data_IF_199391022949
#
_entry.id   IF_199391022949
#
_cell.length_a   1.000
_cell.length_b   1.000
_cell.length_c   1.000
_cell.angle_alpha   90.00
_cell.angle_beta   90.00
_cell.angle_gamma   90.00
#
_symmetry.space_group_name_H-M   'P 1'
#
loop_
_entity.id
_entity.type
_entity.pdbx_description
1 polymer ?
#
# COMPACT_ATOMS: atom_id res chain seq x y z
N UNK A 1 -9.01 16.01 10.83
CA UNK A 1 -7.31 17.27 10.65
C UNK A 1 -7.04 16.89 9.59
N UNK A 2 -6.66 17.57 8.27
CA UNK A 2 -5.91 17.22 7.46
C UNK A 2 -4.31 16.28 6.97
N UNK A 3 -4.11 16.21 6.41
CA UNK A 3 -2.34 15.67 6.71
C UNK A 3 -1.92 15.68 4.86
N UNK A 4 -0.64 16.12 4.75
CA UNK A 4 0.28 16.66 3.86
C UNK A 4 1.75 15.42 4.10
N UNK A 5 2.52 15.62 2.69
CA UNK A 5 3.44 14.93 3.00
C UNK A 5 4.75 15.79 2.62
N UNK A 6 5.70 15.53 2.99
CA UNK A 6 6.88 16.73 2.84
C UNK A 6 8.07 15.94 2.34
N UNK A 7 9.00 16.33 1.98
CA UNK A 7 10.47 16.00 1.70
C UNK A 7 10.93 16.35 3.21
N UNK A 8 12.08 15.57 3.11
CA UNK A 8 13.21 15.57 4.93
C UNK A 8 13.74 17.05 5.25
N UNK A 9 13.81 17.47 3.90
CA UNK A 9 14.70 19.35 3.71
C UNK A 9 13.48 20.21 3.88
N UNK A 10 12.55 20.05 4.03
CA UNK A 10 11.10 21.14 3.82
C UNK A 10 10.97 21.16 5.98
N UNK A 11 11.89 19.83 6.39
CA UNK A 11 11.78 20.09 8.04
C UNK A 11 12.84 20.47 8.87
N UNK A 12 12.44 21.59 9.41
CA UNK A 12 13.18 22.45 10.31
C UNK A 12 13.18 22.16 11.78
N UNK A 13 14.16 22.82 12.17
CA UNK A 13 14.10 22.59 13.90
C UNK A 13 12.78 22.20 14.63
N UNK A 14 12.13 23.45 14.41
CA UNK A 14 10.38 23.63 15.13
C UNK A 14 9.52 24.33 14.27
N UNK A 15 9.84 23.96 12.39
CA UNK A 15 9.16 24.29 11.56
C UNK A 15 8.78 23.81 10.77
N UNK A 16 7.68 23.79 9.22
CA UNK A 16 7.86 22.86 7.74
C UNK A 16 7.16 23.72 7.07
N UNK A 17 8.09 23.96 6.34
CA UNK A 17 7.80 23.79 5.17
C UNK A 17 7.07 23.16 3.81
N UNK A 18 5.60 23.81 3.65
CA UNK A 18 5.01 23.08 2.52
C UNK A 18 4.96 24.00 1.13
N UNK A 19 5.35 23.60 0.13
CA UNK A 19 5.19 23.81 -1.29
C UNK A 19 4.80 22.92 -2.28
N UNK A 20 4.48 23.51 -3.20
CA UNK A 20 4.02 23.22 -4.46
C UNK A 20 2.32 22.29 -4.52
N UNK A 21 2.33 21.35 -4.98
CA UNK A 21 0.91 20.80 -4.87
C UNK A 21 0.29 20.76 -3.60
N UNK A 22 0.64 20.60 -2.55
CA UNK A 22 0.31 20.52 -0.91
C UNK A 22 -0.01 22.18 -0.38
N UNK A 23 0.82 22.97 -0.99
CA UNK A 23 0.69 24.41 -1.36
C UNK A 23 -0.86 24.67 -1.32
N UNK A 24 -1.01 24.81 -3.00
CA UNK A 24 -1.82 24.67 -3.45
C UNK A 24 -3.68 24.17 -2.92
N UNK A 25 -3.39 22.97 -2.75
CA UNK A 25 -4.07 22.38 -1.61
C UNK A 25 -4.83 23.02 -0.35
N UNK A 26 -4.29 23.79 0.10
CA UNK A 26 -4.14 24.26 1.54
C UNK A 26 -4.90 25.30 1.06
N UNK A 27 -3.96 26.49 0.16
CA UNK A 27 -4.54 27.83 0.49
C UNK A 27 -5.79 27.81 -0.53
N UNK A 28 -5.89 26.80 -2.09
CA UNK A 28 -6.90 27.80 -3.24
C UNK A 28 -8.08 26.72 -2.83
N UNK A 29 -7.61 24.97 -2.94
CA UNK A 29 -8.98 23.93 -2.42
C UNK A 29 -9.36 24.31 -1.29
N UNK A 30 -8.87 23.48 -0.07
CA UNK A 30 -8.86 23.75 1.21
C UNK A 30 -9.26 25.26 1.84
N UNK A 31 -8.67 26.36 1.52
CA UNK A 31 -8.74 27.73 1.69
C UNK A 31 -8.62 27.47 3.53
N UNK A 32 -7.88 27.13 4.04
CA UNK A 32 -7.40 27.07 5.43
C UNK A 32 -6.53 28.17 5.78
N UNK A 33 -6.82 28.29 7.04
CA UNK A 33 -6.70 29.57 7.44
C UNK A 33 -5.36 29.61 8.56
N UNK A 34 -4.55 30.50 8.73
CA UNK A 34 -3.61 31.00 10.21
C UNK A 34 -3.93 30.30 11.22
N UNK A 35 -3.46 29.50 11.89
CA UNK A 35 -3.76 29.07 13.59
C UNK A 35 -4.23 27.44 13.28
N UNK A 36 -5.15 26.98 12.01
CA UNK A 36 -5.59 25.68 12.01
C UNK A 36 -4.57 24.70 11.86
N UNK A 37 -4.87 23.75 12.80
CA UNK A 37 -4.05 22.52 12.74
C UNK A 37 -4.17 21.28 11.54
N UNK A 38 -2.84 20.54 11.13
CA UNK A 38 -2.67 20.08 9.89
C UNK A 38 -1.64 18.75 10.82
N UNK A 39 -2.08 17.29 9.91
CA UNK A 39 -0.78 16.85 10.13
C UNK A 39 0.48 16.56 9.17
N UNK A 40 1.57 16.38 9.47
CA UNK A 40 2.54 16.85 8.39
C UNK A 40 3.72 15.23 8.70
N UNK A 41 3.83 14.81 7.45
CA UNK A 41 4.79 13.56 7.37
C UNK A 41 5.69 13.47 6.76
N UNK A 42 7.09 13.70 7.03
CA UNK A 42 8.18 13.34 6.16
C UNK A 42 8.45 11.91 5.65
N UNK A 43 9.75 12.02 5.05
CA UNK A 43 9.95 10.57 3.43
C UNK A 43 10.32 9.83 4.53
N UNK A 44 10.91 9.86 5.73
CA UNK A 44 11.34 8.67 6.70
C UNK A 44 10.14 8.29 7.66
N UNK A 45 8.82 8.60 7.34
CA UNK A 45 7.76 8.04 7.86
C UNK A 45 7.61 8.62 9.32
N UNK A 46 8.30 9.88 10.19
CA UNK A 46 7.66 10.69 10.79
C UNK A 46 6.56 11.53 10.58
N UNK A 47 5.69 11.66 12.04
CA UNK A 47 4.75 12.61 11.71
C UNK A 47 4.35 13.46 12.50
N UNK A 48 4.28 14.47 12.30
CA UNK A 48 4.46 15.90 13.10
C UNK A 48 2.47 16.52 13.42
N UNK A 49 2.07 16.76 14.64
CA UNK A 49 0.81 17.90 14.69
C UNK A 49 1.36 19.07 14.44
N UNK A 50 0.91 19.99 13.72
CA UNK A 50 1.67 21.31 13.44
C UNK A 50 -0.08 22.11 13.45
N UNK A 51 0.76 23.39 13.50
CA UNK A 51 -0.43 24.97 13.11
C UNK A 51 0.43 25.60 12.55
N UNK A 52 -0.78 25.95 11.60
CA UNK A 52 -0.45 26.75 10.18
C UNK A 52 0.31 28.78 10.95
N UNK A 53 1.02 28.94 10.37
CA UNK A 53 1.83 30.22 10.65
C UNK A 53 1.83 31.20 10.31
N UNK A 54 1.43 30.77 8.74
CA UNK A 54 1.65 31.88 7.77
C UNK A 54 1.33 31.04 6.39
N UNK A 55 0.90 31.69 5.69
CA UNK A 55 0.25 31.10 3.81
C UNK A 55 0.40 33.06 3.50
N UNK A 56 1.63 32.54 2.54
CA UNK A 56 2.12 33.13 1.48
C UNK A 56 1.73 32.91 0.33
N UNK A 57 2.32 33.89 -0.73
CA UNK A 57 1.92 33.52 -2.08
C UNK A 57 2.23 32.27 -2.77
N UNK A 58 3.29 31.70 -2.47
CA UNK A 58 4.14 30.33 -3.00
C UNK A 58 3.79 29.19 -2.03
N UNK A 59 3.86 29.65 -0.38
CA UNK A 59 4.34 28.53 0.53
C UNK A 59 3.82 28.50 1.97
N UNK A 60 3.28 27.40 2.85
CA UNK A 60 2.97 27.18 3.69
C UNK A 60 3.73 27.21 4.74
N UNK A 61 3.71 28.13 6.23
CA UNK A 61 4.94 27.30 7.05
C UNK A 61 4.18 27.39 8.00
N UNK A 62 4.59 25.94 8.65
CA UNK A 62 3.74 25.52 10.21
C UNK A 62 4.29 25.24 10.83
N UNK A 63 4.20 25.38 12.30
CA UNK A 63 5.15 25.28 13.73
C UNK A 63 4.57 23.63 13.88
N UNK A 64 5.70 23.01 14.02
CA UNK A 64 5.53 21.48 14.68
C UNK A 64 5.15 21.47 16.00
N UNK A 65 4.02 21.48 16.60
CA UNK A 65 3.56 21.12 17.82
C UNK A 65 3.89 20.12 18.78
N UNK A 66 3.93 18.86 17.93
CA UNK A 66 4.49 17.67 18.96
C UNK A 66 4.63 16.75 17.88
N UNK A 67 4.86 15.42 17.73
CA UNK A 67 5.60 14.45 17.15
C UNK A 67 4.79 13.24 17.44
N UNK A 68 3.90 12.64 16.16
CA UNK A 68 2.96 11.46 16.59
C UNK A 68 4.41 10.46 16.17
N UNK A 69 4.62 10.07 17.94
CA UNK A 69 5.51 8.50 17.90
C UNK A 69 5.05 7.19 18.03
N UNK A 70 4.04 6.74 18.34
CA UNK A 70 2.85 5.69 18.16
C UNK A 70 3.06 5.13 16.46
N UNK A 71 3.07 6.36 15.28
CA UNK A 71 2.82 6.35 14.52
C UNK A 71 1.51 5.28 13.96
N UNK A 72 1.32 4.91 12.51
CA UNK A 72 0.00 4.06 11.72
C UNK A 72 0.21 3.22 10.97
N UNK A 73 1.86 3.14 10.46
CA UNK A 73 2.62 1.68 10.11
C UNK A 73 2.16 0.61 10.88
N UNK A 74 1.78 -0.46 10.02
CA UNK A 74 1.53 -1.78 10.17
C UNK A 74 3.25 -2.59 10.32
N UNK A 75 3.27 -3.34 11.70
CA UNK A 75 4.82 -3.25 11.94
C UNK A 75 5.66 -4.24 10.84
N UNK A 76 5.30 -4.76 10.21
CA UNK A 76 5.29 -6.08 8.82
C UNK A 76 5.00 -5.06 7.59
N UNK A 77 5.98 -5.30 6.90
CA UNK A 77 6.60 -5.00 5.01
C UNK A 77 5.44 -5.89 4.41
N UNK A 78 4.01 -5.22 4.35
CA UNK A 78 3.48 -6.27 2.76
C UNK A 78 3.86 -5.97 1.77
N UNK A 79 3.82 -6.96 0.99
CA UNK A 79 3.98 -6.39 -0.55
C UNK A 79 2.88 -7.26 -1.20
N UNK A 80 1.82 -6.56 -1.97
CA UNK A 80 0.80 -7.05 -2.62
C UNK A 80 1.16 -7.23 -4.33
N UNK A 81 1.74 -8.93 -4.65
CA UNK A 81 1.64 -9.09 -6.11
C UNK A 81 0.42 -9.60 -6.20
N UNK A 82 -0.22 -8.33 -7.13
CA UNK A 82 -1.85 -8.55 -7.67
C UNK A 82 -1.90 -8.75 -9.48
N UNK A 83 -2.30 -9.75 -9.39
CA UNK A 83 -2.68 -10.08 -11.12
C UNK A 83 -3.44 -8.85 -11.50
N UNK A 84 -3.26 -8.21 -12.98
CA UNK A 84 -4.02 -7.18 -13.56
C UNK A 84 -5.62 -7.79 -13.69
N UNK A 85 -6.49 -7.12 -12.93
CA UNK A 85 -7.67 -7.15 -12.99
C UNK A 85 -8.45 -6.46 -14.15
N UNK A 86 -9.42 -6.20 -14.42
CA UNK A 86 -10.40 -5.93 -15.40
C UNK A 86 -10.70 -4.89 -15.26
N UNK A 87 -11.18 -3.68 -16.03
CA UNK A 87 -11.91 -1.96 -15.47
C UNK A 87 -10.76 -1.54 -14.34
N UNK A 88 -11.35 -0.89 -14.19
CA UNK A 88 -10.70 -0.03 -12.76
C UNK A 88 -10.83 -0.59 -11.60
N UNK A 89 -10.80 -1.96 -11.09
CA UNK A 89 -11.02 -2.43 -10.07
C UNK A 89 -9.50 -2.40 -9.06
N UNK A 90 -8.96 -2.55 -10.01
CA UNK A 90 -6.72 -2.41 -9.24
C UNK A 90 -6.94 -0.48 -8.29
N UNK A 91 -8.06 0.58 -8.97
CA UNK A 91 -7.98 1.63 -8.31
C UNK A 91 -8.75 1.16 -7.10
N UNK A 92 -9.68 0.32 -6.87
CA UNK A 92 -9.94 0.10 -5.81
C UNK A 92 -9.31 -0.92 -4.76
N UNK A 93 -8.33 -1.91 -5.57
CA UNK A 93 -7.59 -2.79 -4.94
C UNK A 93 -6.29 -2.04 -3.77
N UNK A 94 -5.91 -0.59 -5.16
CA UNK A 94 -4.71 -0.02 -3.98
C UNK A 94 -5.44 0.99 -3.19
N UNK A 95 -6.62 1.54 -3.38
CA UNK A 95 -7.48 2.62 -2.14
C UNK A 95 -7.45 1.60 -1.22
N UNK A 96 -8.08 0.59 -1.07
CA UNK A 96 -8.46 -0.37 -0.08
C UNK A 96 -6.80 -0.97 0.73
N UNK A 97 -6.17 -1.42 0.20
CA UNK A 97 -5.03 -2.03 0.73
C UNK A 97 -3.80 -1.16 1.06
N UNK A 98 -4.01 0.37 0.75
CA UNK A 98 -3.70 1.03 1.60
C UNK A 98 -4.03 1.44 2.68
N UNK A 99 -5.07 1.66 3.00
CA UNK A 99 -6.35 1.99 4.06
C UNK A 99 -5.14 0.66 5.11
N UNK A 100 -5.18 -0.36 4.42
CA UNK A 100 -5.27 -1.60 5.66
C UNK A 100 -3.24 -1.54 5.58
N UNK A 101 -2.80 -0.95 5.13
CA UNK A 101 -1.60 -0.69 5.38
C UNK A 101 -0.39 -1.55 4.41
N UNK A 102 -0.57 -1.71 3.30
CA UNK A 102 -0.07 -2.53 2.59
C UNK A 102 1.37 -1.64 2.30
N UNK A 103 2.77 -2.14 2.10
CA UNK A 103 3.76 -1.20 2.12
C UNK A 103 3.89 -0.94 0.27
N UNK A 104 4.19 -2.09 -0.66
CA UNK A 104 3.71 -1.87 -1.61
C UNK A 104 2.51 -2.47 -2.73
N UNK A 105 2.31 -2.07 -3.60
CA UNK A 105 1.51 -3.08 -4.52
C UNK A 105 2.38 -2.93 -6.47
N UNK A 106 2.40 -4.36 -6.30
CA UNK A 106 3.21 -5.39 -7.61
C UNK A 106 1.96 -5.99 -8.86
N UNK A 107 1.31 -4.65 -9.57
CA UNK A 107 0.88 -5.68 -10.65
C UNK A 107 1.36 -6.55 -11.41
N UNK A 108 0.98 -7.74 -11.55
CA UNK A 108 1.72 -8.66 -12.20
C UNK A 108 0.89 -9.22 -13.49
N UNK A 109 1.46 -9.00 -14.61
CA UNK A 109 0.50 -9.80 -16.13
C UNK A 109 0.82 -11.46 -15.78
N UNK A 110 -0.45 -12.27 -15.71
CA UNK A 110 -0.64 -13.58 -15.48
C UNK A 110 -1.15 -14.13 -16.59
N UNK A 111 -1.08 -15.19 -16.83
CA UNK A 111 -1.64 -16.22 -17.99
C UNK A 111 -3.08 -15.80 -17.98
N UNK A 112 -4.18 -15.74 -16.56
CA UNK A 112 -5.64 -15.76 -17.06
C UNK A 112 -5.77 -13.72 -16.95
N UNK A 113 -4.83 -13.18 -17.04
CA UNK A 113 -4.89 -11.54 -17.04
C UNK A 113 -5.84 -11.32 -18.52
N UNK A 114 -6.97 -10.65 -18.66
CA UNK A 114 -7.79 -10.13 -19.57
C UNK A 114 -6.79 -8.82 -20.35
N UNK A 115 -6.40 -8.26 -19.31
CA UNK A 115 -5.93 -6.81 -19.40
C UNK A 115 -4.48 -6.94 -20.07
N UNK A 116 -3.77 -6.27 -20.73
CA UNK A 116 -2.60 -6.26 -21.21
C UNK A 116 -2.10 -4.86 -21.89
N UNK A 117 -1.49 -4.76 -20.94
CA UNK A 117 0.01 -3.09 -20.42
C UNK A 117 0.67 -3.49 -21.84
N UNK A 118 0.79 -2.33 -22.92
CA UNK A 118 2.03 -1.35 -23.59
C UNK A 118 2.59 -1.07 -22.68
N UNK A 119 4.31 -0.54 -22.42
CA UNK A 119 4.78 0.01 -21.42
C UNK A 119 4.41 1.54 -21.31
N UNK A 120 4.01 2.41 -22.57
CA UNK A 120 3.11 3.45 -22.52
C UNK A 120 1.98 3.52 -21.26
N UNK A 121 1.25 2.47 -21.70
CA UNK A 121 -0.51 2.19 -20.90
C UNK A 121 0.14 1.72 -19.40
N UNK A 122 1.57 1.25 -19.59
CA UNK A 122 1.74 0.96 -17.80
C UNK A 122 2.33 2.05 -17.03
N UNK A 123 3.37 3.18 -17.77
CA UNK A 123 3.45 4.13 -17.30
C UNK A 123 2.18 4.85 -16.76
N UNK A 124 1.91 5.08 -17.50
CA UNK A 124 0.41 6.20 -17.74
C UNK A 124 -0.53 5.45 -16.52
N UNK A 125 -0.86 4.29 -16.52
CA UNK A 125 -1.39 3.75 -15.19
C UNK A 125 -0.68 4.06 -14.06
N UNK A 126 0.17 3.02 -13.88
CA UNK A 126 1.49 3.51 -12.17
C UNK A 126 1.00 5.02 -11.91
N UNK A 127 0.96 5.97 -12.78
CA UNK A 127 0.96 7.38 -12.79
C UNK A 127 -0.53 7.75 -11.70
N UNK A 128 -1.19 6.97 -12.04
CA UNK A 128 -2.45 6.95 -11.80
C UNK A 128 -2.60 6.69 -10.22
N UNK A 129 -2.44 5.00 -10.53
CA UNK A 129 -2.71 4.22 -9.25
C UNK A 129 -1.99 4.86 -8.22
N UNK A 130 -0.41 5.65 -8.37
CA UNK A 130 0.33 6.17 -7.43
C UNK A 130 -0.27 7.14 -6.92
N UNK A 131 -1.08 8.21 -7.18
CA UNK A 131 -1.62 9.27 -7.04
C UNK A 131 -2.86 8.76 -5.86
N UNK A 132 -3.65 7.34 -6.38
CA UNK A 132 -4.77 6.71 -5.72
C UNK A 132 -3.89 6.44 -4.41
N UNK A 133 -2.33 5.90 -4.30
CA UNK A 133 -2.13 5.55 -3.45
C UNK A 133 -1.69 6.51 -2.16
N UNK A 134 -1.09 7.77 -2.94
CA UNK A 134 -1.01 8.99 -2.40
C UNK A 134 -2.45 9.61 -1.16
N UNK A 135 -3.31 9.56 -2.08
CA UNK A 135 -4.61 10.12 -1.55
C UNK A 135 -5.69 8.93 -0.64
N UNK A 136 -5.17 7.79 -1.15
CA UNK A 136 -5.65 6.65 0.03
C UNK A 136 -4.51 6.89 1.26
N UNK A 137 -3.43 6.92 1.30
CA UNK A 137 -2.56 7.28 2.47
C UNK A 137 -2.87 8.97 3.20
N UNK A 138 -3.29 9.55 2.66
CA UNK A 138 -3.71 10.98 3.53
C UNK A 138 -4.66 10.90 4.04
N UNK A 139 -6.05 10.03 3.51
CA UNK A 139 -6.68 9.46 4.00
C UNK A 139 -7.11 8.87 4.93
N UNK A 140 -5.94 7.76 5.40
CA UNK A 140 -6.13 7.18 6.38
C UNK A 140 -5.06 7.29 7.36
N UNK A 141 -4.02 8.25 7.23
CA UNK A 141 -3.24 9.02 7.88
C UNK A 141 -2.05 8.29 8.08
N UNK A 142 -1.57 7.49 6.98
CA UNK A 142 -0.64 6.89 7.48
C UNK A 142 0.69 7.81 7.15
N UNK A 143 1.75 7.55 7.39
CA UNK A 143 3.01 8.09 7.38
C UNK A 143 4.00 8.15 6.74
N UNK A 144 3.61 6.75 5.60
CA UNK A 144 4.30 6.23 4.43
C UNK A 144 3.41 6.19 3.15
N UNK A 145 3.81 6.69 2.34
CA UNK A 145 3.11 6.32 0.73
C UNK A 145 3.28 5.21 0.43
N UNK A 146 2.66 3.94 0.16
CA UNK A 146 2.76 2.85 -0.53
C UNK A 146 3.27 2.81 -2.17
N UNK A 147 4.17 2.16 -2.47
CA UNK A 147 5.04 2.62 -3.93
C UNK A 147 4.01 1.26 -4.52
N UNK A 148 3.63 2.26 -5.70
CA UNK A 148 3.12 1.28 -6.93
C UNK A 148 4.12 1.01 -8.21
N UNK A 149 4.25 -0.08 -7.68
CA UNK A 149 5.70 -0.64 -9.05
C UNK A 149 5.11 -0.76 -10.36
N UNK A 150 6.14 -0.67 -11.46
CA UNK A 150 5.29 -0.90 -12.84
C UNK A 150 4.96 -2.51 -12.78
N UNK A 151 4.33 -2.82 -13.94
CA UNK A 151 3.82 -4.40 -13.63
C UNK A 151 5.09 -5.36 -14.69
N UNK A 152 4.98 -6.25 -13.75
CA UNK A 152 5.84 -7.35 -13.93
C UNK A 152 5.49 -8.31 -14.75
N UNK A 153 6.07 -9.44 -15.27
CA UNK A 153 5.83 -10.87 -15.39
C UNK A 153 6.00 -11.39 -14.31
N UNK A 154 4.62 -12.49 -14.96
CA UNK A 154 5.08 -13.75 -13.57
C UNK A 154 5.99 -13.97 -12.96
N UNK A 155 6.94 -14.42 -14.27
CA UNK A 155 8.26 -15.13 -13.74
C UNK A 155 9.38 -14.32 -13.02
N UNK A 156 9.41 -13.08 -13.16
CA UNK A 156 10.10 -11.18 -12.39
C UNK A 156 9.20 -11.43 -11.08
N UNK A 157 7.59 -11.42 -10.80
CA UNK A 157 7.13 -11.27 -9.66
C UNK A 157 7.32 -12.19 -8.65
N UNK A 158 8.05 -13.33 -9.38
CA UNK A 158 8.52 -15.04 -8.54
C UNK A 158 9.39 -14.65 -7.92
N UNK A 159 11.28 -14.45 -8.98
CA UNK A 159 12.12 -14.00 -8.49
C UNK A 159 12.29 -12.67 -7.44
N UNK A 160 11.50 -11.79 -7.54
CA UNK A 160 11.20 -10.67 -6.09
C UNK A 160 10.66 -10.88 -4.80
N UNK A 161 9.66 -12.38 -5.51
CA UNK A 161 8.73 -12.45 -3.95
C UNK A 161 9.79 -13.61 -3.17
N UNK A 162 10.60 -14.15 -3.86
CA UNK A 162 11.79 -14.63 -3.06
C UNK A 162 12.52 -14.31 -2.17
N UNK A 163 13.05 -12.97 -2.45
CA UNK A 163 13.74 -11.99 -1.81
C UNK A 163 12.98 -11.96 -0.34
N UNK A 164 11.85 -12.41 -0.43
CA UNK A 164 10.99 -11.99 1.02
C UNK A 164 10.61 -12.87 2.03
N UNK A 165 10.80 -12.79 2.86
CA UNK A 165 10.66 -13.58 4.32
C UNK A 165 9.44 -14.33 4.81
N UNK A 166 8.16 -14.20 3.85
CA UNK A 166 7.40 -15.01 3.83
C UNK A 166 6.43 -14.53 2.55
N UNK A 167 6.18 -16.03 2.07
CA UNK A 167 4.97 -15.50 0.81
C UNK A 167 3.50 -16.37 1.24
N UNK A 168 2.95 -15.73 0.91
CA UNK A 168 1.32 -16.21 1.20
C UNK A 168 0.63 -16.05 -0.26
N UNK A 169 0.10 -17.39 -0.95
CA UNK A 169 -0.86 -17.58 -2.05
C UNK A 169 -1.67 -17.88 -1.80
N UNK A 170 -2.74 -17.17 -1.53
CA UNK A 170 -4.61 -17.48 -1.30
C UNK A 170 -4.97 -18.18 -2.77
N UNK A 171 -5.25 -19.62 -2.38
CA UNK A 171 -5.43 -20.49 -3.65
C UNK A 171 -6.81 -21.24 -3.31
N UNK A 172 -7.65 -20.81 -4.60
CA UNK A 172 -9.14 -21.43 -4.00
C UNK A 172 -9.16 -23.04 -4.10
N UNK A 173 -8.21 -23.85 -4.27
CA UNK A 173 -8.38 -24.86 -3.79
C UNK A 173 -8.07 -25.25 -2.63
N UNK A 174 -7.08 -24.29 -1.68
CA UNK A 174 -6.80 -24.98 -0.30
C UNK A 174 -8.09 -25.23 1.03
N UNK A 175 -8.01 -25.37 1.26
CA UNK A 175 -9.29 -26.04 2.11
C UNK A 175 -8.65 -26.33 3.71
N UNK A 176 -9.74 -25.18 4.63
CA UNK A 176 -9.45 -25.07 6.28
C UNK A 176 -8.77 -24.00 6.36
N UNK A 177 -9.02 -23.56 7.46
CA UNK A 177 -8.26 -22.07 7.91
C UNK A 177 -6.67 -22.57 9.23
N UNK A 178 -7.12 -23.64 9.62
CA UNK A 178 -5.97 -24.17 10.83
C UNK A 178 -4.65 -24.10 10.14
N UNK A 179 -4.20 -24.47 9.14
CA UNK A 179 -3.45 -24.38 8.11
C UNK A 179 -2.66 -22.76 8.11
N UNK A 180 -3.59 -21.73 7.93
CA UNK A 180 -3.24 -20.57 7.45
C UNK A 180 -3.15 -20.00 8.75
N UNK A 181 -4.02 -20.01 9.94
CA UNK A 181 -3.41 -19.42 10.95
C UNK A 181 -2.06 -19.98 11.96
N UNK A 182 -1.61 -21.31 11.46
CA UNK A 182 -0.21 -21.76 11.76
C UNK A 182 0.79 -20.69 11.28
N UNK A 183 0.71 -20.93 9.83
CA UNK A 183 1.41 -20.17 8.90
C UNK A 183 1.87 -18.97 9.36
N UNK A 184 -0.24 -17.46 10.07
CA UNK A 184 0.67 -16.68 10.26
C UNK A 184 1.00 -16.48 11.51
N UNK A 185 0.96 -17.19 12.35
CA UNK A 185 1.80 -17.17 13.71
C UNK A 185 3.29 -17.64 13.89
N UNK A 186 3.44 -18.24 12.94
CA UNK A 186 4.63 -18.59 12.55
C UNK A 186 5.87 -17.36 11.58
N UNK A 187 5.19 -16.00 11.59
CA UNK A 187 5.80 -14.98 10.79
C UNK A 187 6.50 -14.45 12.14
N UNK A 188 7.70 -14.04 11.80
CA UNK A 188 8.51 -13.54 12.30
C UNK A 188 8.37 -12.20 12.62
N UNK A 189 8.27 -11.57 13.43
CA UNK A 189 8.02 -9.85 14.00
C UNK A 189 8.75 -9.09 13.19
N UNK A 190 8.39 -8.20 12.01
CA UNK A 190 9.11 -7.57 11.57
C UNK A 190 9.18 -7.76 9.90
N UNK A 191 9.06 -8.93 9.60
CA UNK A 191 8.97 -9.53 8.50
C UNK A 191 8.20 -9.00 7.20
N UNK A 192 9.03 -9.04 6.24
CA UNK A 192 8.48 -8.84 4.66
C UNK A 192 7.70 -10.22 4.42
N UNK A 193 6.42 -9.80 3.98
CA UNK A 193 5.47 -10.54 3.45
C UNK A 193 5.16 -9.88 2.35
N UNK A 194 5.03 -11.49 0.82
CA UNK A 194 4.68 -11.22 0.25
C UNK A 194 3.02 -11.76 -0.24
N UNK A 195 2.38 -11.41 -0.82
CA UNK A 195 1.04 -11.69 -0.91
C UNK A 195 0.65 -11.25 -2.29
N UNK A 196 0.61 -12.90 -2.91
CA UNK A 196 -0.42 -13.27 -4.34
C UNK A 196 -1.28 -13.12 -4.98
N UNK A 197 -1.99 -12.38 -5.46
CA UNK A 197 -3.28 -12.50 -5.74
C UNK A 197 -3.37 -12.93 -7.17
N UNK A 198 -4.01 -13.90 -7.99
CA UNK A 198 -4.37 -13.57 -9.13
C UNK A 198 -5.84 -13.21 -10.04
N UNK A 199 -5.87 -12.82 -11.05
CA UNK A 199 -6.71 -11.98 -11.91
C UNK A 199 -8.16 -12.82 -11.47
N UNK A 200 -9.12 -12.33 -12.11
CA UNK A 200 -10.29 -13.10 -11.85
C UNK A 200 -10.50 -14.57 -12.54
N UNK A 201 -9.65 -14.59 -13.30
CA UNK A 201 -9.31 -16.25 -13.83
C UNK A 201 -8.67 -17.14 -13.16
N UNK A 202 -7.89 -16.56 -12.07
CA UNK A 202 -6.76 -17.19 -10.72
C UNK A 202 -5.98 -17.47 -11.30
N UNK A 203 -5.06 -18.27 -10.66
CA UNK A 203 -4.05 -19.09 -11.25
C UNK A 203 -4.28 -19.98 -12.33
N UNK A 204 -3.25 -20.22 -13.06
CA UNK A 204 -2.84 -21.35 -14.09
C UNK A 204 -2.18 -22.50 -13.14
N UNK A 205 -2.62 -23.71 -13.57
CA UNK A 205 -1.91 -25.04 -13.37
C UNK A 205 -0.09 -24.83 -13.33
N UNK A 206 0.00 -24.05 -14.44
CA UNK A 206 1.06 -23.91 -14.66
C UNK A 206 2.25 -22.91 -13.46
N UNK A 207 1.52 -22.03 -13.51
CA UNK A 207 1.54 -20.66 -12.45
C UNK A 207 1.82 -21.53 -10.96
N UNK A 208 0.64 -22.20 -10.49
CA UNK A 208 0.70 -22.72 -9.52
C UNK A 208 1.92 -23.52 -9.10
N UNK A 209 2.47 -24.22 -10.96
CA UNK A 209 3.53 -26.04 -10.37
C UNK A 209 4.95 -24.88 -10.57
N UNK A 210 5.04 -23.93 -9.95
CA UNK A 210 6.60 -22.69 -10.51
C UNK A 210 6.28 -22.04 -8.94
N UNK A 211 5.60 -22.06 -8.25
CA UNK A 211 5.54 -21.66 -6.71
C UNK A 211 7.13 -22.66 -6.29
N UNK A 212 7.66 -21.62 -5.49
CA UNK A 212 8.78 -22.19 -4.49
C UNK A 212 8.19 -23.32 -3.53
N UNK A 213 9.02 -24.28 -2.97
CA UNK A 213 8.06 -25.00 -1.59
C UNK A 213 7.99 -24.48 -0.55
N UNK A 214 8.98 -23.00 -0.09
CA UNK A 214 8.42 -22.19 0.45
C UNK A 214 7.82 -20.75 0.52
N UNK A 215 6.68 -20.59 -0.61
CA UNK A 215 5.54 -20.60 -0.99
C UNK A 215 4.45 -21.11 -0.27
N UNK A 216 3.70 -20.23 0.63
CA UNK A 216 2.54 -20.86 1.12
C UNK A 216 1.42 -20.61 0.67
N UNK A 217 0.83 -21.80 -0.15
CA UNK A 217 -0.64 -21.42 -0.36
C UNK A 217 -1.53 -21.70 0.87
N UNK A 218 -2.34 -20.68 0.98
CA UNK A 218 -3.49 -20.86 2.28
C UNK A 218 -4.65 -20.36 1.80
N UNK A 219 -5.82 -20.79 2.39
CA UNK A 219 -7.23 -20.59 3.08
C UNK A 219 -7.60 -19.56 3.01
N UNK A 220 -8.71 -18.72 2.50
CA UNK A 220 -9.30 -17.66 2.84
C UNK A 220 -10.36 -17.96 3.43
N UNK A 221 -11.21 -19.12 3.84
CA UNK A 221 -12.40 -19.98 4.14
C UNK A 221 -13.07 -20.75 3.11
N UNK A 222 -14.34 -20.91 2.89
CA UNK A 222 -15.17 -21.64 2.48
C UNK A 222 -15.51 -20.97 1.10
N UNK A 223 -15.56 -19.62 1.18
CA UNK A 223 -16.09 -19.24 -0.16
C UNK A 223 -15.01 -18.84 -1.04
N UNK A 224 -15.45 -18.65 -2.14
CA UNK A 224 -14.47 -17.56 -3.79
C UNK A 224 -14.92 -16.35 -3.16
N UNK A 225 -13.40 -15.71 -3.33
CA UNK A 225 -13.55 -13.95 -3.18
C UNK A 225 -13.37 -13.96 -4.46
N UNK A 226 -13.77 -12.94 -4.89
CA UNK A 226 -13.13 -12.26 -5.96
C UNK A 226 -11.72 -11.31 -6.53
N UNK A 227 -10.86 -11.35 -6.83
CA UNK A 227 -9.58 -11.17 -7.05
C UNK A 227 -9.51 -9.30 -6.17
N UNK A 228 -10.25 -8.83 -5.95
CA UNK A 228 -10.58 -7.62 -5.45
C UNK A 228 -10.62 -7.45 -3.86
N UNK A 229 -11.56 -8.47 -3.73
CA UNK A 229 -11.97 -8.94 -2.32
C UNK A 229 -10.63 -10.04 -1.60
N UNK A 230 -10.17 -10.54 -2.14
CA UNK A 230 -8.94 -11.61 -1.69
C UNK A 230 -7.67 -10.95 -0.95
N UNK A 231 -7.51 -9.79 -1.62
CA UNK A 231 -6.21 -9.26 -1.30
C UNK A 231 -6.27 -8.14 0.22
N UNK A 232 -7.68 -8.10 -0.15
CA UNK A 232 -7.96 -6.95 1.20
C UNK A 232 -8.38 -7.71 2.68
N UNK A 233 -8.94 -9.14 2.12
CA UNK A 233 -9.19 -10.36 3.31
C UNK A 233 -7.62 -10.94 3.87
N UNK A 234 -7.22 -10.73 3.20
CA UNK A 234 -5.90 -11.68 3.55
C UNK A 234 -4.76 -10.61 4.52
N UNK A 235 -4.87 -8.74 3.54
CA UNK A 235 -4.50 -7.91 4.65
C UNK A 235 -5.06 -7.67 6.14
N UNK A 236 -6.21 -7.68 6.59
CA UNK A 236 -6.91 -7.85 7.41
C UNK A 236 -6.72 -8.88 8.40
N UNK A 237 -6.37 -10.28 7.86
CA UNK A 237 -6.26 -10.84 8.53
C UNK A 237 -4.71 -11.06 9.31
N UNK A 238 -3.81 -10.77 8.58
CA UNK A 238 -2.25 -10.49 9.21
C UNK A 238 -2.56 -9.22 10.19
N UNK A 239 -3.38 -8.04 9.91
CA UNK A 239 -3.36 -7.60 10.85
C UNK A 239 -4.06 -7.48 12.03
N UNK A 240 -4.84 -8.54 12.35
CA UNK A 240 -5.76 -9.01 13.13
C UNK A 240 -4.68 -9.99 13.75
N UNK A 241 -4.09 -10.87 13.20
CA UNK A 241 -3.44 -11.78 13.86
C UNK A 241 -1.76 -11.38 14.58
N UNK A 242 -0.96 -10.13 13.53
CA UNK A 242 0.16 -9.72 13.59
C UNK A 242 0.11 -8.64 14.25
N UNK A 243 -0.84 -7.50 14.56
CA UNK A 243 -0.58 -5.88 15.07
C UNK A 243 -0.92 -5.79 16.18
N UNK A 244 -0.35 -6.04 16.87
CA UNK A 244 -0.02 -5.79 18.50
C UNK A 244 0.26 -4.61 19.27
#
# INVERSE_FOLDING_TARGET
MYQFFVEDEQVQQDRICIVGSDFNHIGHVLRMKTGEKIRISDQSGRSYFCRILEITEEEVWAQIEDTDEMGTEFSHKVYLFQGLPKSDKMELIIQKTVELGVYTVIPVAMKNCVVKLDEKKAQSKCKRWQAIAESAAKQSKRTVIPQIQMPLSWKQALEEAKELDVVLVPYENERGMEATREIFRSIPEGASIGVMIGPEGGFSPEEIAQLDKDMHRISLGRRILRTETAGMATLSMLIYELDI
#
